data_IF_996975676814
#
_entry.id   IF_996975676814
#
_cell.length_a   1.000
_cell.length_b   1.000
_cell.length_c   1.000
_cell.angle_alpha   90.00
_cell.angle_beta   90.00
_cell.angle_gamma   90.00
#
_symmetry.space_group_name_H-M   'P 1'
#
loop_
_entity.id
_entity.type
_entity.pdbx_description
1 polymer ?
#
# COMPACT_ATOMS: atom_id res chain seq x y z
N UNK A 1 14.44 -7.96 -10.43
CA UNK A 1 14.56 -6.51 -10.00
C UNK A 1 13.93 -5.10 -10.44
N UNK A 2 13.33 -4.77 -11.32
CA UNK A 2 12.96 -3.81 -12.22
C UNK A 2 11.16 -4.58 -12.04
N UNK A 3 10.77 -5.23 -11.32
CA UNK A 3 9.28 -5.06 -10.98
C UNK A 3 8.73 -4.19 -9.69
N UNK A 4 9.54 -4.81 -8.71
CA UNK A 4 9.55 -4.17 -7.26
C UNK A 4 9.97 -2.85 -7.04
N UNK A 5 10.88 -2.08 -8.11
CA UNK A 5 10.93 -0.17 -8.25
C UNK A 5 9.91 0.22 -8.76
N UNK A 6 9.43 -0.22 -10.03
CA UNK A 6 8.32 0.06 -10.90
C UNK A 6 7.23 0.19 -9.95
N UNK A 7 6.99 -1.13 -8.77
CA UNK A 7 5.81 -1.07 -8.09
C UNK A 7 5.96 0.10 -6.72
N UNK A 8 6.96 0.15 -6.57
CA UNK A 8 6.83 1.39 -5.01
C UNK A 8 6.96 2.57 -5.65
N UNK A 9 7.41 3.32 -7.33
CA UNK A 9 7.30 4.26 -7.84
C UNK A 9 5.60 4.56 -7.95
N UNK A 10 5.33 3.34 -8.49
CA UNK A 10 3.10 3.42 -8.45
C UNK A 10 3.04 4.04 -6.99
N UNK A 11 3.55 3.29 -6.14
CA UNK A 11 2.50 3.32 -4.71
C UNK A 11 3.33 5.07 -4.36
N UNK A 12 3.76 5.46 -5.09
CA UNK A 12 4.37 6.91 -4.35
C UNK A 12 3.31 7.98 -4.98
N UNK A 13 3.27 7.77 -6.59
CA UNK A 13 2.52 8.34 -7.12
C UNK A 13 1.00 8.33 -6.75
N UNK A 14 0.51 7.18 -6.33
CA UNK A 14 -1.16 7.19 -5.75
C UNK A 14 -0.73 7.68 -4.68
N UNK A 15 0.15 7.89 -3.76
CA UNK A 15 -0.24 8.19 -2.16
C UNK A 15 0.06 9.72 -3.03
N UNK A 16 0.83 10.33 -3.69
CA UNK A 16 0.70 12.01 -4.35
C UNK A 16 -0.80 12.05 -4.70
N UNK A 17 -1.28 11.16 -5.51
CA UNK A 17 -3.14 11.59 -6.08
C UNK A 17 -3.82 11.81 -4.86
N UNK A 18 -3.66 10.47 -3.86
CA UNK A 18 -4.65 11.14 -2.75
C UNK A 18 -4.53 11.91 -1.91
N UNK A 19 -3.23 12.22 -2.14
CA UNK A 19 -2.55 13.70 -0.62
C UNK A 19 -3.15 15.12 -1.38
N UNK A 20 -3.15 14.91 -2.80
CA UNK A 20 -3.20 16.38 -3.74
C UNK A 20 -4.69 16.49 -4.14
N UNK A 21 -5.68 15.36 -4.20
CA UNK A 21 -7.22 15.24 -3.69
C UNK A 21 -7.60 15.89 -2.64
N UNK A 22 -7.11 15.29 -1.71
CA UNK A 22 -7.53 15.45 0.13
C UNK A 22 -6.99 17.32 0.11
N UNK A 23 -6.17 18.08 -0.19
CA UNK A 23 -5.30 19.07 -0.20
C UNK A 23 -6.27 20.60 -0.76
N UNK A 24 -7.07 19.68 -2.19
CA UNK A 24 -7.79 20.46 -2.82
C UNK A 24 -9.26 20.09 -2.66
N UNK A 25 -9.79 19.66 -1.64
CA UNK A 25 -11.18 19.44 -1.29
C UNK A 25 -11.84 18.43 -2.31
N UNK A 26 -11.49 17.87 -3.08
CA UNK A 26 -12.01 17.08 -3.86
C UNK A 26 -13.16 16.42 -3.64
N UNK A 27 -14.39 15.79 -4.45
CA UNK A 27 -15.59 14.90 -4.30
C UNK A 27 -14.90 13.99 -3.42
N UNK A 28 -15.63 13.49 -2.05
CA UNK A 28 -15.38 12.15 -1.49
C UNK A 28 -15.44 11.32 -2.27
N UNK A 29 -16.53 10.90 -3.70
CA UNK A 29 -15.92 9.67 -4.05
C UNK A 29 -14.86 9.91 -4.91
N UNK A 30 -14.35 10.85 -5.14
CA UNK A 30 -12.90 10.87 -5.69
C UNK A 30 -12.14 10.75 -5.03
N UNK A 31 -11.97 11.00 -3.26
CA UNK A 31 -11.00 10.79 -2.54
C UNK A 31 -10.85 9.52 -2.07
N UNK A 32 -12.54 8.64 -1.83
CA UNK A 32 -12.34 7.25 -1.53
C UNK A 32 -11.97 6.29 -3.19
N UNK A 33 -12.27 6.14 -3.87
CA UNK A 33 -11.81 5.63 -5.43
C UNK A 33 -10.25 5.99 -4.74
N UNK A 34 -9.76 6.73 -4.95
CA UNK A 34 -7.74 7.31 -4.61
C UNK A 34 -7.65 6.52 -3.62
N UNK A 35 -8.60 6.47 -2.38
CA UNK A 35 -7.82 5.53 -0.69
C UNK A 35 -7.54 3.82 -1.88
N UNK A 36 -9.15 3.41 -2.17
CA UNK A 36 -8.87 2.03 -3.38
C UNK A 36 -7.46 1.35 -3.71
N UNK A 37 -7.39 2.53 -4.59
CA UNK A 37 -6.15 2.55 -5.90
C UNK A 37 -4.78 2.59 -5.15
N UNK A 38 -4.89 3.19 -3.76
CA UNK A 38 -3.67 3.36 -2.97
C UNK A 38 -3.26 2.06 -2.21
N UNK A 39 -4.73 1.40 -1.58
CA UNK A 39 -4.93 0.07 -1.14
C UNK A 39 -4.33 -0.93 -2.06
N UNK A 40 -4.89 -0.80 -3.37
CA UNK A 40 -4.21 -2.10 -4.52
C UNK A 40 -2.31 -1.77 -4.70
N UNK A 41 -2.47 -0.74 -4.70
CA UNK A 41 -0.59 -0.70 -4.80
C UNK A 41 -0.24 -0.95 -3.59
N UNK A 42 -0.46 -0.60 -2.51
CA UNK A 42 0.33 -1.58 -1.67
C UNK A 42 0.38 -2.98 -1.07
N UNK A 43 -0.60 -3.63 -1.82
CA UNK A 43 -1.21 -5.03 -1.79
C UNK A 43 -0.13 -5.42 -2.74
N UNK A 44 0.49 -4.78 -3.92
CA UNK A 44 1.39 -5.03 -5.05
C UNK A 44 2.68 -4.86 -4.87
N UNK A 45 2.66 -3.98 -3.93
CA UNK A 45 4.40 -4.19 -3.64
C UNK A 45 4.81 -4.92 -1.97
N UNK A 46 3.56 -5.54 -1.95
CA UNK A 46 3.74 -7.01 -0.09
C UNK A 46 4.04 -7.86 -1.11
N UNK A 47 3.21 -8.08 -2.60
CA UNK A 47 3.28 -9.43 -2.94
C UNK A 47 4.22 -9.63 -3.64
N UNK A 48 5.00 -8.42 -4.39
CA UNK A 48 6.10 -8.19 -5.61
C UNK A 48 7.59 -8.39 -4.21
N UNK A 49 7.45 -8.10 -3.06
CA UNK A 49 8.05 -8.47 -2.31
C UNK A 49 8.13 -9.87 -1.60
N UNK A 50 7.01 -10.73 -1.42
CA UNK A 50 7.04 -12.48 -1.62
C UNK A 50 7.62 -12.80 -2.74
N UNK A 51 6.71 -12.01 -3.99
CA UNK A 51 7.50 -13.11 -5.43
C UNK A 51 9.21 -12.84 -5.31
N UNK A 52 9.99 -12.11 -4.46
CA UNK A 52 11.64 -11.78 -4.86
C UNK A 52 12.21 -12.62 -3.75
N UNK A 53 11.51 -13.53 -3.11
CA UNK A 53 11.76 -14.77 -2.12
C UNK A 53 11.98 -15.83 -3.03
N UNK A 54 12.47 -16.56 -2.56
CA UNK A 54 13.19 -18.11 -3.54
C UNK A 54 11.70 -19.08 -3.68
N UNK A 55 11.22 -19.84 -4.34
CA UNK A 55 10.15 -20.22 -4.37
C UNK A 55 10.41 -21.37 -3.38
N UNK A 56 11.40 -22.00 -3.87
CA UNK A 56 11.54 -23.04 -1.85
C UNK A 56 11.62 -22.23 -0.68
N UNK A 57 11.37 -22.10 0.11
CA UNK A 57 11.45 -21.42 1.81
C UNK A 57 12.01 -23.03 2.32
N UNK A 58 14.01 -22.53 2.69
CA UNK A 58 14.69 -23.23 2.67
C UNK A 58 15.39 -23.37 4.34
N UNK A 59 14.55 -22.02 4.81
CA UNK A 59 14.70 -21.51 6.36
C UNK A 59 13.63 -21.33 7.24
N UNK A 60 13.20 -21.40 8.10
CA UNK A 60 12.07 -21.08 8.86
C UNK A 60 12.15 -19.78 8.91
N UNK A 61 12.80 -18.75 8.92
CA UNK A 61 13.44 -17.21 8.96
C UNK A 61 12.58 -16.95 7.56
N UNK A 62 12.29 -17.41 6.26
CA UNK A 62 12.37 -17.18 5.08
C UNK A 62 10.51 -17.56 5.17
N UNK A 63 9.99 -18.61 5.51
CA UNK A 63 8.63 -19.20 6.39
C UNK A 63 7.87 -17.88 7.16
N UNK A 64 8.56 -17.49 8.24
CA UNK A 64 8.12 -16.52 9.23
C UNK A 64 7.78 -15.34 8.37
N UNK A 65 8.58 -14.96 7.55
CA UNK A 65 9.05 -13.55 7.05
C UNK A 65 7.70 -13.84 5.81
N UNK A 66 7.75 -14.98 5.04
CA UNK A 66 6.29 -14.90 4.37
C UNK A 66 5.20 -14.80 4.93
N UNK A 67 5.16 -15.21 6.27
CA UNK A 67 3.94 -15.50 6.79
C UNK A 67 3.30 -14.22 7.26
N UNK A 68 4.50 -13.52 7.71
CA UNK A 68 4.21 -11.73 7.99
C UNK A 68 3.63 -11.10 6.97
N UNK A 69 4.31 -10.75 5.27
CA UNK A 69 3.41 -10.91 4.49
C UNK A 69 1.87 -10.63 3.72
N UNK A 70 1.92 -12.06 4.01
CA UNK A 70 0.34 -12.67 4.20
C UNK A 70 -0.48 -12.03 4.53
N UNK A 71 -0.01 -11.93 5.95
CA UNK A 71 -0.72 -11.43 7.23
C UNK A 71 -0.81 -9.71 6.77
N UNK A 72 -0.19 -9.03 6.68
CA UNK A 72 -0.01 -7.48 6.02
C UNK A 72 -1.24 -7.43 4.80
N UNK A 73 -1.08 -8.56 4.24
CA UNK A 73 -2.12 -8.48 2.89
C UNK A 73 -3.20 -8.58 3.00
N UNK A 74 -3.38 -9.12 4.22
CA UNK A 74 -4.84 -9.48 4.62
C UNK A 74 -5.44 -8.53 5.01
N UNK A 75 -4.37 -7.65 6.45
CA UNK A 75 -4.90 -6.83 7.14
C UNK A 75 -5.37 -5.43 5.97
N UNK A 76 -4.16 -5.19 4.98
CA UNK A 76 -4.69 -4.16 4.14
C UNK A 76 -5.67 -4.54 3.16
N UNK A 77 -6.40 -5.63 3.25
CA UNK A 77 -7.55 -5.75 2.36
C UNK A 77 -9.12 -5.60 3.12
N UNK A 78 -8.53 -5.92 4.67
CA UNK A 78 -9.77 -6.05 5.45
C UNK A 78 -9.85 -4.26 5.88
N UNK A 79 -8.74 -3.97 5.81
CA UNK A 79 -8.40 -1.95 5.63
C UNK A 79 -10.08 -1.22 5.21
N UNK A 80 -10.79 -0.55 5.42
CA UNK A 80 -11.70 0.56 4.85
C UNK A 80 -10.70 1.33 4.51
N UNK A 81 -11.34 1.92 2.79
CA UNK A 81 -10.64 3.14 2.35
C UNK A 81 -10.71 4.33 2.94
N UNK A 82 -11.62 4.43 4.40
CA UNK A 82 -11.96 5.76 5.14
C UNK A 82 -10.59 5.68 5.48
N UNK A 83 -10.00 4.52 6.27
CA UNK A 83 -8.67 4.52 6.74
C UNK A 83 -7.66 4.52 6.24
N UNK A 84 -7.57 4.51 5.39
CA UNK A 84 -6.60 5.17 4.38
C UNK A 84 -6.62 6.41 4.34
N UNK A 85 -7.74 7.28 4.28
CA UNK A 85 -7.74 8.62 4.32
C UNK A 85 -7.59 9.35 5.38
N UNK A 86 -8.05 8.53 6.56
CA UNK A 86 -8.03 9.39 7.99
C UNK A 86 -6.19 9.44 8.10
N UNK A 87 -5.62 8.34 8.05
CA UNK A 87 -4.14 8.52 8.27
C UNK A 87 -3.28 9.43 7.29
N UNK A 88 -3.68 9.30 5.67
CA UNK A 88 -3.47 10.58 5.32
C UNK A 88 -3.42 11.52 5.42
N UNK A 89 -4.80 12.70 5.78
CA UNK A 89 -5.17 13.28 6.12
C UNK A 89 -4.14 13.48 7.35
N UNK A 90 -4.27 12.63 8.93
CA UNK A 90 -3.21 12.61 9.78
C UNK A 90 -1.65 13.37 9.32
N UNK A 91 -1.20 12.39 8.44
CA UNK A 91 0.26 12.97 7.73
C UNK A 91 0.53 14.07 7.47
N UNK A 92 -0.46 14.47 6.54
CA UNK A 92 -0.85 15.85 6.04
C UNK A 92 -0.78 16.95 7.11
N UNK A 93 -1.41 16.89 8.35
CA UNK A 93 -1.93 17.62 9.55
C UNK A 93 -0.40 17.77 10.00
N UNK A 94 0.67 16.40 10.03
CA UNK A 94 1.45 16.81 10.76
C UNK A 94 2.84 17.34 10.77
N UNK A 95 2.65 18.05 9.12
CA UNK A 95 3.59 19.00 8.29
C UNK A 95 5.05 17.76 7.84
N UNK A 96 4.67 16.58 7.52
CA UNK A 96 5.57 15.33 7.18
C UNK A 96 5.17 15.71 5.68
#
# INVERSE_FOLDING_TARGET
MHNRLRTVQILEKRTDTLRTLIRRNASEHQILKAAVKLREARIRVVNAQIGEMPSVLTTPEQTRRVAKLVKEIESLQSTPPLDFVANIRASLDSGA
#
